data_IF_516969308570
#
_entry.id   IF_516969308570
#
_cell.length_a   1.000
_cell.length_b   1.000
_cell.length_c   1.000
_cell.angle_alpha   90.00
_cell.angle_beta   90.00
_cell.angle_gamma   90.00
#
_symmetry.space_group_name_H-M   'P 1'
#
loop_
_entity.id
_entity.type
_entity.pdbx_description
1 polymer ?
#
# COMPACT_ATOMS: atom_id res chain seq x y z
N UNK A 1 -37.73 -27.56 35.16
CA UNK A 1 -36.63 -26.74 34.49
C UNK A 1 -36.24 -24.96 35.12
N UNK A 2 -35.41 -24.73 35.60
CA UNK A 2 -35.57 -23.37 36.55
C UNK A 2 -36.00 -22.50 35.55
N UNK A 3 -36.09 -21.27 36.17
CA UNK A 3 -36.32 -20.25 35.47
C UNK A 3 -35.09 -19.73 35.59
N UNK A 4 -34.39 -19.52 35.49
CA UNK A 4 -32.64 -18.75 35.43
C UNK A 4 -32.37 -19.28 34.17
N UNK A 5 -32.57 -20.61 34.04
CA UNK A 5 -31.69 -21.33 32.40
C UNK A 5 -32.95 -21.03 31.29
N UNK A 6 -34.16 -20.79 31.12
CA UNK A 6 -35.05 -20.13 30.26
C UNK A 6 -34.56 -18.40 30.10
N UNK A 7 -34.36 -17.87 30.93
CA UNK A 7 -33.32 -16.62 31.13
C UNK A 7 -32.32 -16.82 29.74
N UNK A 8 -31.19 -17.46 30.38
CA UNK A 8 -29.76 -17.52 29.79
C UNK A 8 -30.04 -18.14 28.09
N UNK A 9 -31.11 -19.17 28.19
CA UNK A 9 -31.50 -19.64 26.56
C UNK A 9 -32.13 -18.65 25.91
N UNK A 10 -32.43 -17.79 26.21
CA UNK A 10 -33.19 -16.75 25.71
C UNK A 10 -32.51 -15.73 25.11
N UNK A 11 -32.03 -15.05 26.12
CA UNK A 11 -30.21 -14.37 26.02
C UNK A 11 -29.48 -14.67 25.27
N UNK A 12 -28.98 -16.14 24.79
CA UNK A 12 -28.45 -16.70 23.86
C UNK A 12 -28.96 -16.84 22.57
N UNK A 13 -30.20 -17.23 22.55
CA UNK A 13 -30.73 -16.45 21.10
C UNK A 13 -30.75 -15.50 20.67
N UNK A 14 -31.19 -14.58 21.11
CA UNK A 14 -31.39 -13.09 20.66
C UNK A 14 -29.61 -12.05 20.56
N UNK A 15 -28.75 -13.21 20.85
CA UNK A 15 -27.27 -12.60 20.45
C UNK A 15 -27.45 -13.42 19.38
N UNK A 16 -27.55 -14.72 19.29
CA UNK A 16 -27.59 -15.46 17.82
C UNK A 16 -28.16 -14.76 16.61
N UNK A 17 -29.21 -13.89 17.17
CA UNK A 17 -30.36 -13.34 15.94
C UNK A 17 -29.24 -12.32 15.54
N UNK A 18 -28.54 -11.64 16.35
CA UNK A 18 -27.90 -10.37 16.30
C UNK A 18 -26.89 -10.67 15.29
N UNK A 19 -26.04 -11.10 15.37
CA UNK A 19 -24.78 -12.36 14.79
C UNK A 19 -25.10 -12.46 13.35
N UNK A 20 -26.27 -12.58 13.28
CA UNK A 20 -27.10 -12.71 12.22
C UNK A 20 -26.75 -11.56 10.98
N UNK A 21 -27.35 -10.81 11.65
CA UNK A 21 -27.76 -9.37 11.05
C UNK A 21 -27.21 -9.03 10.39
N UNK A 22 -25.58 -9.01 11.08
CA UNK A 22 -24.20 -8.21 10.81
C UNK A 22 -23.60 -8.79 9.43
N UNK A 23 -23.90 -10.14 9.45
CA UNK A 23 -23.52 -11.29 7.96
C UNK A 23 -24.08 -10.61 6.78
N UNK A 24 -25.66 -10.38 6.95
CA UNK A 24 -26.30 -9.86 5.52
C UNK A 24 -25.85 -8.28 5.49
N UNK A 25 -25.38 -7.47 5.92
CA UNK A 25 -24.76 -6.32 5.34
C UNK A 25 -23.59 -6.36 3.90
N UNK A 26 -22.82 -7.54 3.85
CA UNK A 26 -21.97 -7.68 3.07
C UNK A 26 -22.29 -8.51 1.53
N UNK A 27 -23.84 -8.79 1.61
CA UNK A 27 -24.02 -9.24 0.79
C UNK A 27 -24.64 -8.12 -0.56
N UNK A 28 -24.50 -7.14 -0.53
CA UNK A 28 -25.02 -5.70 -1.61
C UNK A 28 -23.97 -4.98 -2.03
N UNK A 29 -22.67 -5.70 -2.07
CA UNK A 29 -21.35 -4.95 -2.21
C UNK A 29 -21.54 -4.68 -3.74
N UNK A 30 -21.31 -3.77 -5.00
CA UNK A 30 -20.89 -3.61 -6.16
C UNK A 30 -19.54 -4.16 -6.01
N UNK A 31 -18.87 -4.78 -7.42
CA UNK A 31 -17.88 -5.16 -7.52
C UNK A 31 -17.43 -5.39 -8.97
N UNK A 32 -16.81 -4.21 -9.65
CA UNK A 32 -16.36 -4.71 -10.92
C UNK A 32 -14.47 -5.72 -11.20
N UNK A 33 -14.79 -6.32 -11.71
CA UNK A 33 -14.00 -7.40 -11.88
C UNK A 33 -13.42 -7.41 -13.44
N UNK A 34 -12.40 -7.10 -13.42
CA UNK A 34 -11.50 -6.80 -14.22
C UNK A 34 -10.60 -8.11 -14.73
N UNK A 35 -10.36 -8.93 -15.58
CA UNK A 35 -9.35 -9.99 -15.61
C UNK A 35 -8.62 -10.34 -17.10
N UNK A 36 -7.35 -10.53 -17.17
CA UNK A 36 -6.75 -10.93 -18.21
C UNK A 36 -7.26 -12.68 -18.46
N UNK A 37 -6.56 -13.03 -19.73
CA UNK A 37 -7.52 -14.59 -20.17
C UNK A 37 -5.59 -15.39 -19.74
N UNK A 38 -4.71 -14.77 -19.54
CA UNK A 38 -3.61 -15.72 -18.64
C UNK A 38 -3.61 -15.48 -17.20
N UNK A 39 -3.05 -16.73 -16.31
CA UNK A 39 -3.51 -16.54 -15.06
C UNK A 39 -2.38 -16.43 -14.01
N UNK A 40 -1.09 -16.36 -14.78
CA UNK A 40 0.09 -15.08 -14.10
C UNK A 40 -0.05 -14.02 -14.88
N UNK A 41 -0.76 -13.66 -15.75
CA UNK A 41 -1.08 -12.33 -16.03
C UNK A 41 0.44 -11.77 -16.84
N UNK A 42 0.97 -12.83 -17.37
CA UNK A 42 2.45 -11.80 -18.06
C UNK A 42 2.19 -12.41 -19.43
N UNK A 43 3.04 -11.59 -20.56
CA UNK A 43 2.29 -11.91 -21.80
C UNK A 43 4.04 -11.64 -22.77
N UNK A 44 3.78 -12.38 -23.38
CA UNK A 44 4.98 -11.99 -24.89
C UNK A 44 5.06 -10.83 -25.54
N UNK A 45 5.65 -10.31 -25.88
CA UNK A 45 5.65 -9.20 -26.80
C UNK A 45 5.17 -9.33 -28.02
N UNK A 46 3.50 -8.65 -28.47
CA UNK A 46 2.99 -8.63 -29.42
C UNK A 46 1.94 -9.86 -29.28
N UNK A 47 1.97 -10.47 -28.06
CA UNK A 47 0.96 -11.08 -28.16
C UNK A 47 -0.48 -10.61 -27.18
N UNK A 48 -1.43 -11.33 -27.76
CA UNK A 48 -2.96 -10.71 -27.66
C UNK A 48 -3.25 -11.14 -26.34
N UNK A 49 -2.69 -9.88 -25.39
CA UNK A 49 -4.28 -10.15 -23.94
C UNK A 49 -5.66 -9.77 -23.96
N UNK A 50 -6.77 -10.75 -23.36
CA UNK A 50 -7.69 -10.29 -23.69
C UNK A 50 -8.25 -9.87 -22.75
N UNK A 51 -8.72 -9.00 -21.66
CA UNK A 51 -9.59 -8.75 -20.80
C UNK A 51 -11.09 -8.91 -20.76
N UNK A 52 -11.27 -9.52 -19.74
CA UNK A 52 -12.59 -9.58 -19.51
C UNK A 52 -13.21 -9.08 -17.95
N UNK A 53 -13.93 -8.11 -18.44
CA UNK A 53 -15.00 -7.56 -17.71
C UNK A 53 -16.00 -8.07 -17.34
N UNK A 54 -16.53 -7.98 -15.56
CA UNK A 54 -17.87 -8.17 -15.21
C UNK A 54 -18.10 -7.15 -13.84
N UNK A 55 -19.41 -6.94 -13.48
CA UNK A 55 -20.26 -6.60 -12.81
C UNK A 55 -20.52 -7.64 -11.75
N UNK A 56 -20.43 -7.63 -10.44
CA UNK A 56 -21.07 -8.31 -9.59
C UNK A 56 -21.80 -7.45 -8.37
N UNK A 57 -23.32 -8.06 -8.28
CA UNK A 57 -23.87 -7.48 -7.20
C UNK A 57 -24.03 -8.82 -6.42
N UNK A 58 -22.94 -8.58 -5.09
CA UNK A 58 -22.57 -10.17 -3.49
C UNK A 58 -22.31 -11.22 -4.87
N UNK A 59 -22.52 -12.43 -4.89
CA UNK A 59 -21.85 -13.29 -5.89
C UNK A 59 -22.66 -13.45 -7.56
N UNK A 60 -23.58 -12.33 -7.51
CA UNK A 60 -24.11 -12.72 -8.82
C UNK A 60 -24.07 -11.63 -9.90
N UNK A 61 -23.66 -12.08 -11.02
CA UNK A 61 -23.20 -11.19 -12.32
C UNK A 61 -24.53 -10.41 -13.10
N UNK A 62 -24.09 -9.36 -13.02
CA UNK A 62 -25.48 -8.00 -13.32
C UNK A 62 -25.30 -8.03 -14.74
N UNK A 63 -26.08 -8.17 -15.94
CA UNK A 63 -25.93 -7.86 -16.89
C UNK A 63 -26.65 -6.37 -17.07
N UNK A 64 -26.43 -6.24 -18.59
CA UNK A 64 -26.83 -5.14 -19.32
C UNK A 64 -26.34 -3.73 -18.48
N UNK A 65 -25.06 -4.11 -17.48
CA UNK A 65 -24.74 -2.67 -17.13
C UNK A 65 -23.80 -1.98 -17.87
N UNK A 66 -23.85 -0.65 -17.53
CA UNK A 66 -23.11 0.28 -18.64
C UNK A 66 -21.99 0.57 -18.21
N UNK A 67 -20.79 0.57 -18.94
CA UNK A 67 -18.77 0.47 -18.79
C UNK A 67 -18.67 1.16 -19.39
N UNK A 68 -17.69 2.45 -19.03
CA UNK A 68 -16.53 3.51 -19.72
C UNK A 68 -15.55 2.30 -19.09
N UNK A 69 -14.44 1.77 -20.53
CA UNK A 69 -13.09 1.25 -20.22
C UNK A 69 -12.04 2.59 -21.03
N UNK A 70 -10.90 2.30 -20.47
CA UNK A 70 -9.75 2.72 -20.96
C UNK A 70 -8.84 1.49 -21.00
N UNK A 71 -8.02 1.58 -21.95
CA UNK A 71 -7.10 0.57 -22.64
C UNK A 71 -5.78 0.87 -23.38
N UNK A 72 -5.24 0.51 -22.94
CA UNK A 72 -3.77 0.60 -23.51
C UNK A 72 -2.51 0.41 -22.24
N UNK A 73 -1.09 1.10 -22.89
CA UNK A 73 0.15 1.17 -21.86
C UNK A 73 -0.57 1.71 -20.56
N UNK A 74 0.24 1.75 -19.83
CA UNK A 74 -0.30 2.14 -18.40
C UNK A 74 0.08 3.77 -18.37
N UNK A 75 -0.65 4.95 -18.04
CA UNK A 75 -0.63 6.03 -18.20
C UNK A 75 -0.78 6.72 -19.38
N UNK A 76 -1.20 5.63 -20.32
CA UNK A 76 -1.06 6.20 -21.56
C UNK A 76 -2.17 5.40 -22.59
N UNK A 77 -3.79 5.46 -22.43
CA UNK A 77 -4.27 4.41 -23.22
C UNK A 77 -4.61 4.71 -24.55
N UNK A 78 -4.51 3.69 -25.10
CA UNK A 78 -4.63 4.19 -26.83
C UNK A 78 -6.53 3.86 -26.73
N UNK A 79 -7.02 3.38 -26.28
CA UNK A 79 -8.28 3.15 -26.64
C UNK A 79 -9.33 3.82 -25.05
N UNK A 80 -10.15 4.41 -25.74
CA UNK A 80 -11.19 4.90 -24.61
C UNK A 80 -12.94 4.72 -25.04
N UNK A 81 -13.67 4.52 -24.45
CA UNK A 81 -14.94 3.93 -24.96
C UNK A 81 -15.88 3.93 -23.90
N UNK A 82 -16.56 5.30 -23.82
CA UNK A 82 -17.77 5.27 -22.91
C UNK A 82 -19.52 4.42 -23.32
N UNK A 83 -20.42 4.66 -22.48
CA UNK A 83 -21.53 4.07 -22.15
C UNK A 83 -21.62 2.20 -22.74
N UNK A 84 -20.56 1.41 -22.90
CA UNK A 84 -20.83 0.35 -23.67
C UNK A 84 -21.88 -0.63 -22.58
N UNK A 85 -22.57 -1.59 -22.96
CA UNK A 85 -23.11 -2.16 -22.05
C UNK A 85 -22.59 -3.31 -22.25
N UNK A 86 -22.16 -4.35 -20.87
CA UNK A 86 -22.24 -5.72 -20.77
C UNK A 86 -23.19 -6.44 -21.75
N UNK A 87 -22.75 -7.48 -22.50
CA UNK A 87 -23.64 -8.43 -23.36
C UNK A 87 -23.74 -9.47 -22.34
N UNK A 88 -24.99 -9.83 -21.96
CA UNK A 88 -25.07 -11.21 -20.89
C UNK A 88 -23.51 -10.96 -19.84
N UNK A 89 -23.79 -9.41 -18.77
CA UNK A 89 -23.35 -9.59 -17.93
C UNK A 89 -21.60 -9.58 -17.94
N UNK A 90 -21.09 -9.41 -19.21
CA UNK A 90 -19.84 -9.82 -19.92
C UNK A 90 -19.34 -8.56 -21.08
N UNK A 91 -18.00 -7.98 -21.01
CA UNK A 91 -17.40 -7.28 -21.87
C UNK A 91 -15.87 -7.89 -22.00
N UNK A 92 -15.46 -8.06 -23.14
CA UNK A 92 -14.55 -8.46 -23.47
C UNK A 92 -13.93 -7.61 -24.18
N UNK A 93 -12.48 -7.12 -24.00
CA UNK A 93 -11.81 -6.02 -24.60
C UNK A 93 -9.92 -6.49 -24.67
N UNK A 94 -9.83 -6.42 -25.55
CA UNK A 94 -8.36 -6.87 -26.47
C UNK A 94 -7.34 -5.67 -26.67
N UNK A 95 -5.53 -5.83 -26.31
CA UNK A 95 -5.08 -5.40 -26.81
C UNK A 95 -3.55 -6.03 -26.52
N UNK A 96 -2.24 -5.47 -27.61
CA UNK A 96 -1.50 -6.42 -26.93
C UNK A 96 -0.35 -5.00 -27.34
N UNK A 97 0.94 -5.47 -26.85
CA UNK A 97 2.06 -4.39 -26.40
C UNK A 97 3.42 -4.72 -27.45
N UNK A 98 3.85 -3.99 -28.14
CA UNK A 98 5.51 -3.77 -29.01
C UNK A 98 6.44 -3.71 -27.77
N UNK A 99 6.64 -3.05 -27.08
CA UNK A 99 7.71 -2.92 -26.06
C UNK A 99 7.46 -3.46 -24.43
N UNK A 100 8.21 -3.89 -23.88
CA UNK A 100 7.96 -4.20 -22.43
C UNK A 100 7.35 -3.05 -21.74
N UNK A 101 6.68 -3.93 -21.06
CA UNK A 101 5.68 -2.57 -19.83
C UNK A 101 4.68 -3.39 -19.18
N UNK A 102 3.69 -2.70 -18.93
CA UNK A 102 2.43 -3.10 -18.39
C UNK A 102 0.94 -2.66 -19.48
N UNK A 103 0.25 -3.28 -19.61
CA UNK A 103 -0.87 -3.27 -20.67
C UNK A 103 -2.07 -2.82 -19.28
N UNK A 104 -2.66 -1.96 -19.43
CA UNK A 104 -3.91 -1.46 -17.85
C UNK A 104 -5.33 -1.66 -18.97
N UNK A 105 -6.66 -2.21 -18.15
CA UNK A 105 -7.47 -1.95 -18.08
C UNK A 105 -8.33 -1.25 -17.38
N UNK A 106 -8.87 0.12 -17.61
CA UNK A 106 -9.43 0.55 -16.05
C UNK A 106 -10.77 0.71 -16.47
N UNK A 107 -11.53 0.33 -15.84
CA UNK A 107 -12.98 0.35 -15.70
C UNK A 107 -13.93 1.46 -14.82
N UNK A 108 -15.01 2.02 -15.31
CA UNK A 108 -16.06 2.59 -14.48
C UNK A 108 -17.23 1.87 -14.53
N UNK A 109 -18.18 1.53 -13.82
CA UNK A 109 -19.40 1.02 -14.54
C UNK A 109 -20.57 1.54 -13.37
N UNK A 110 -21.53 1.48 -13.85
CA UNK A 110 -22.65 2.45 -13.43
C UNK A 110 -24.19 1.75 -13.12
N UNK A 111 -24.29 1.42 -11.91
CA UNK A 111 -25.01 1.21 -11.28
C UNK A 111 -25.98 1.62 -10.30
N UNK A 112 -27.47 1.91 -10.85
CA UNK A 112 -28.10 2.79 -10.48
C UNK A 112 -27.70 4.72 -10.23
N UNK A 113 -27.34 4.89 -9.37
CA UNK A 113 -27.09 6.42 -9.32
C UNK A 113 -25.35 6.52 -9.06
N UNK A 114 -24.84 5.17 -8.99
CA UNK A 114 -23.73 4.98 -8.23
C UNK A 114 -22.70 5.05 -9.10
N UNK A 115 -21.21 5.21 -9.08
CA UNK A 115 -20.33 4.72 -9.98
C UNK A 115 -19.36 3.53 -8.96
N UNK A 116 -18.93 2.38 -10.04
CA UNK A 116 -18.33 1.85 -9.19
C UNK A 116 -16.76 1.17 -10.12
N UNK A 117 -15.75 1.63 -9.67
CA UNK A 117 -14.02 1.40 -10.42
C UNK A 117 -13.55 -0.17 -10.46
N UNK A 118 -12.85 -0.44 -11.57
CA UNK A 118 -11.96 -1.98 -11.76
C UNK A 118 -10.93 -1.81 -12.26
N UNK A 119 -9.88 -2.21 -12.60
CA UNK A 119 -8.97 -2.58 -13.09
C UNK A 119 -8.08 -3.65 -12.93
N UNK A 120 -7.14 -4.15 -14.23
CA UNK A 120 -5.99 -4.73 -14.04
C UNK A 120 -5.28 -4.46 -15.35
N UNK A 121 -4.21 -4.99 -14.73
CA UNK A 121 -2.62 -4.65 -15.61
C UNK A 121 -1.92 -5.77 -15.84
N UNK A 122 -1.78 -6.25 -17.33
CA UNK A 122 -0.63 -7.48 -17.52
C UNK A 122 0.60 -7.18 -18.11
N UNK A 123 1.51 -7.74 -17.40
CA UNK A 123 2.72 -7.65 -17.55
C UNK A 123 3.33 -8.32 -18.54
N UNK A 124 4.10 -6.96 -19.95
CA UNK A 124 4.38 -7.64 -20.84
C UNK A 124 6.14 -7.50 -21.30
N UNK A 125 6.49 -8.98 -20.97
CA UNK A 125 8.52 -9.17 -20.88
C UNK A 125 8.59 -8.43 -20.02
N UNK A 126 8.48 -8.68 -18.89
CA UNK A 126 8.51 -7.81 -17.23
C UNK A 126 10.46 -7.97 -17.22
N UNK A 127 10.73 -9.08 -17.25
CA UNK A 127 11.97 -9.28 -16.87
C UNK A 127 12.82 -8.25 -18.38
N UNK A 128 12.31 -8.05 -19.23
CA UNK A 128 13.16 -7.00 -20.05
C UNK A 128 13.64 -5.60 -19.97
N UNK A 129 12.04 -5.50 -18.72
CA UNK A 129 12.27 -3.70 -18.82
C UNK A 129 13.47 -2.81 -18.51
N UNK A 130 13.96 -2.16 -18.89
CA UNK A 130 15.54 -1.61 -18.52
C UNK A 130 15.13 -0.51 -17.64
N UNK A 131 15.83 0.61 -16.81
CA UNK A 131 15.91 1.46 -16.85
C UNK A 131 16.04 2.67 -17.59
N UNK A 132 15.24 3.82 -17.35
CA UNK A 132 15.01 4.53 -18.66
C UNK A 132 16.41 5.78 -18.30
N UNK A 133 17.03 5.65 -17.07
CA UNK A 133 17.97 6.71 -16.03
C UNK A 133 19.22 5.74 -15.77
N UNK A 134 20.61 5.86 -16.22
CA UNK A 134 21.63 5.17 -15.76
C UNK A 134 22.29 6.30 -14.82
N UNK A 135 23.06 6.03 -14.19
CA UNK A 135 23.28 6.52 -13.33
C UNK A 135 25.06 7.25 -13.53
N UNK A 136 25.45 8.46 -13.76
CA UNK A 136 26.20 9.22 -13.90
C UNK A 136 27.99 8.78 -13.90
N UNK A 137 28.56 8.97 -14.92
CA UNK A 137 29.86 8.35 -14.54
C UNK A 137 30.82 8.68 -13.54
N UNK A 138 30.37 9.24 -12.94
CA UNK A 138 31.23 9.88 -11.55
C UNK A 138 30.15 9.36 -10.36
N UNK A 139 28.81 8.72 -10.64
CA UNK A 139 28.51 8.21 -9.52
C UNK A 139 28.70 7.79 -7.95
N UNK A 140 29.97 6.74 -8.27
CA UNK A 140 30.35 6.02 -7.18
C UNK A 140 31.13 6.57 -6.46
N UNK A 141 32.33 7.64 -7.36
CA UNK A 141 33.38 8.22 -6.91
C UNK A 141 32.88 9.83 -6.05
N UNK A 142 31.67 10.29 -6.65
CA UNK A 142 31.13 11.31 -5.94
C UNK A 142 30.42 10.39 -4.32
N UNK A 143 29.99 9.70 -4.50
CA UNK A 143 29.31 8.93 -3.11
C UNK A 143 30.80 8.59 -2.21
N UNK A 144 32.12 7.73 -2.49
CA UNK A 144 32.74 7.55 -2.12
C UNK A 144 33.40 8.78 -0.96
N UNK A 145 33.69 9.78 -2.11
CA UNK A 145 34.19 10.98 -1.70
C UNK A 145 33.43 11.59 -0.79
N UNK A 146 32.18 11.61 -0.87
CA UNK A 146 31.58 12.41 0.29
C UNK A 146 31.08 11.50 1.25
N UNK A 147 31.37 9.87 1.49
CA UNK A 147 30.82 9.19 2.51
C UNK A 147 32.33 9.10 3.41
N UNK A 148 33.06 9.23 2.50
CA UNK A 148 34.43 9.27 3.35
C UNK A 148 34.76 10.96 3.85
N UNK A 149 34.50 12.58 3.37
CA UNK A 149 34.08 13.32 4.02
C UNK A 149 33.61 12.98 5.38
N UNK A 150 32.19 13.08 4.88
CA UNK A 150 30.75 12.55 6.27
C UNK A 150 31.60 11.71 7.59
N UNK A 151 32.37 10.64 7.26
CA UNK A 151 32.59 9.87 8.01
C UNK A 151 34.07 10.34 9.18
N UNK A 152 34.61 11.56 8.63
CA UNK A 152 35.50 12.53 9.08
C UNK A 152 34.84 13.54 10.42
N UNK A 153 33.57 13.75 10.19
CA UNK A 153 32.85 14.63 11.39
C UNK A 153 32.30 14.01 12.70
N UNK A 154 33.06 14.11 13.59
CA UNK A 154 32.89 13.45 14.65
C UNK A 154 30.67 13.37 14.93
N UNK A 155 30.03 12.22 15.43
CA UNK A 155 28.48 12.40 15.14
C UNK A 155 27.71 13.35 16.17
N UNK A 156 28.66 13.71 17.27
CA UNK A 156 28.54 14.56 18.51
C UNK A 156 27.34 14.75 18.82
N UNK A 157 26.53 13.03 18.94
CA UNK A 157 25.30 12.57 19.46
C UNK A 157 24.33 13.41 20.46
N UNK A 158 23.50 13.75 20.83
CA UNK A 158 22.66 14.46 21.60
C UNK A 158 21.52 13.17 22.35
N UNK A 159 20.83 12.90 23.48
CA UNK A 159 19.90 12.34 23.57
C UNK A 159 19.39 13.02 24.53
N UNK A 160 18.05 13.68 24.52
CA UNK A 160 16.92 13.74 25.95
C UNK A 160 16.04 13.05 25.55
N UNK A 161 15.27 12.79 27.23
CA UNK A 161 14.11 12.45 27.40
C UNK A 161 13.06 13.16 27.51
N UNK A 162 12.49 12.30 26.65
CA UNK A 162 10.62 13.09 26.56
C UNK A 162 9.30 12.68 27.87
N UNK A 163 9.29 12.44 28.85
CA UNK A 163 8.81 11.65 29.58
C UNK A 163 7.48 12.16 29.31
N UNK A 164 6.93 12.73 28.83
CA UNK A 164 5.17 12.65 28.39
C UNK A 164 4.84 12.11 26.90
N UNK A 165 6.28 11.05 26.15
CA UNK A 165 6.32 10.38 25.76
C UNK A 165 6.35 9.15 25.74
N UNK A 166 6.53 8.65 26.85
CA UNK A 166 7.27 7.06 27.63
C UNK A 166 6.25 6.38 28.01
N UNK A 167 6.25 5.49 27.92
CA UNK A 167 5.45 4.30 28.60
C UNK A 167 5.64 3.56 29.69
N UNK A 168 5.44 2.88 29.97
CA UNK A 168 5.23 1.74 31.25
C UNK A 168 6.82 0.67 30.91
N UNK A 169 6.72 0.86 29.89
CA UNK A 169 8.07 -0.56 28.98
C UNK A 169 9.31 0.02 28.20
N UNK A 170 8.84 1.89 27.62
CA UNK A 170 9.49 2.14 27.01
C UNK A 170 9.79 3.75 27.13
N UNK A 171 11.12 3.89 26.81
CA UNK A 171 11.67 5.26 27.11
C UNK A 171 11.69 5.94 25.33
N UNK A 172 10.85 7.82 25.76
CA UNK A 172 11.41 7.84 24.10
C UNK A 172 11.92 9.03 24.50
N UNK A 173 13.16 9.55 23.71
CA UNK A 173 14.25 10.68 23.60
C UNK A 173 13.72 11.38 22.10
N UNK A 174 13.81 12.50 22.04
CA UNK A 174 14.15 13.06 21.37
C UNK A 174 16.27 12.91 20.89
N UNK A 175 16.30 12.92 19.40
CA UNK A 175 17.77 12.34 19.53
C UNK A 175 18.70 13.92 18.31
N UNK A 176 19.64 13.86 18.48
CA UNK A 176 20.52 14.39 17.17
C UNK A 176 21.86 14.17 17.29
N UNK A 177 22.09 14.50 16.11
CA UNK A 177 23.46 14.04 15.30
C UNK A 177 23.85 15.41 14.53
N UNK A 178 25.63 15.49 15.01
CA UNK A 178 26.14 16.68 13.50
C UNK A 178 26.03 15.66 12.45
N UNK A 179 25.26 16.55 11.02
CA UNK A 179 25.84 16.18 9.80
C UNK A 179 27.14 16.50 8.76
N UNK A 180 27.56 16.03 7.83
CA UNK A 180 28.26 16.53 7.40
C UNK A 180 28.92 17.93 7.26
N UNK A 181 27.98 19.01 7.34
CA UNK A 181 27.64 20.22 7.54
C UNK A 181 28.14 20.71 8.97
N UNK A 182 28.91 21.25 9.40
CA UNK A 182 29.41 21.77 10.73
C UNK A 182 27.90 22.84 11.04
N UNK A 183 27.09 22.70 11.89
CA UNK A 183 25.94 23.14 12.74
C UNK A 183 24.85 22.73 12.09
N UNK A 184 25.07 21.85 11.07
CA UNK A 184 23.55 21.45 10.38
C UNK A 184 23.57 20.17 11.45
N UNK A 185 22.53 19.97 12.13
CA UNK A 185 21.84 18.57 12.68
C UNK A 185 20.87 18.03 11.85
N UNK A 186 21.02 16.42 12.43
CA UNK A 186 19.76 15.72 11.87
C UNK A 186 19.01 15.44 12.78
N UNK A 187 17.78 15.47 13.37
CA UNK A 187 16.80 15.36 14.55
C UNK A 187 16.13 14.00 13.86
N UNK A 188 15.77 13.54 15.45
CA UNK A 188 15.03 12.11 15.28
C UNK A 188 13.90 11.96 16.49
N UNK A 189 13.52 10.58 16.65
CA UNK A 189 12.64 10.08 17.57
C UNK A 189 13.26 8.96 17.90
N UNK A 190 13.86 8.52 19.16
CA UNK A 190 14.53 7.19 19.38
C UNK A 190 13.49 6.58 20.19
N UNK A 191 12.64 5.30 20.19
CA UNK A 191 12.26 4.48 21.24
C UNK A 191 13.01 3.35 21.71
N UNK A 192 12.91 2.80 22.82
CA UNK A 192 13.80 1.81 23.73
C UNK A 192 13.09 1.08 24.59
N UNK A 193 13.23 0.00 24.59
CA UNK A 193 12.59 -0.95 25.46
C UNK A 193 13.33 -0.84 27.08
N UNK A 194 12.65 0.14 27.85
CA UNK A 194 13.18 0.30 29.16
C UNK A 194 14.07 -1.22 29.91
N UNK A 195 13.88 -2.43 29.93
CA UNK A 195 14.28 -3.33 30.25
C UNK A 195 15.81 -3.91 29.48
N UNK A 196 16.82 -4.34 30.30
CA UNK A 196 17.75 -4.70 29.38
C UNK A 196 18.19 -5.49 28.57
N UNK A 197 19.11 -5.15 27.54
CA UNK A 197 19.34 -6.57 26.87
C UNK A 197 19.40 -6.16 24.97
N UNK A 198 19.75 -6.83 24.50
CA UNK A 198 20.19 -6.64 22.80
C UNK A 198 18.95 -6.56 22.19
N UNK A 199 18.52 -5.58 21.22
CA UNK A 199 17.59 -5.01 20.85
C UNK A 199 18.09 -5.17 19.35
N UNK A 200 17.31 -5.97 18.43
CA UNK A 200 17.26 -5.26 16.88
C UNK A 200 16.96 -4.07 17.01
N UNK A 201 17.86 -3.01 15.69
CA UNK A 201 17.45 -1.62 15.32
C UNK A 201 16.85 -1.48 14.20
N UNK A 202 15.87 -0.54 14.70
CA UNK A 202 15.25 -0.25 13.01
C UNK A 202 15.16 0.79 12.68
N UNK A 203 15.83 1.44 11.47
CA UNK A 203 15.59 2.91 11.51
C UNK A 203 14.04 3.02 10.29
N UNK A 204 13.25 4.21 10.87
CA UNK A 204 11.90 4.57 9.94
C UNK A 204 12.78 5.73 9.19
N UNK A 205 12.88 5.69 7.99
CA UNK A 205 13.10 6.86 7.10
C UNK A 205 11.74 7.48 6.75
N UNK A 206 11.71 9.24 6.74
CA UNK A 206 10.45 9.46 6.15
C UNK A 206 10.13 9.72 5.14
N UNK A 207 8.91 9.60 5.05
CA UNK A 207 8.01 10.07 3.20
C UNK A 207 8.44 11.45 2.98
N UNK A 208 7.89 11.60 1.81
CA UNK A 208 8.03 13.20 1.34
C UNK A 208 7.25 14.21 2.37
N UNK A 209 7.35 15.09 2.08
CA UNK A 209 7.26 16.23 3.09
C UNK A 209 7.03 16.29 4.90
N UNK A 210 7.53 17.65 5.01
CA UNK A 210 7.59 18.17 6.56
C UNK A 210 5.98 17.13 7.70
N UNK A 211 7.00 16.71 8.51
CA UNK A 211 5.53 15.97 9.14
C UNK A 211 6.35 15.82 10.72
N UNK A 212 5.45 16.45 11.70
CA UNK A 212 5.86 15.90 13.32
C UNK A 212 5.88 14.33 13.42
N UNK A 213 7.52 13.75 13.65
CA UNK A 213 7.27 12.62 14.58
C UNK A 213 7.39 12.39 15.83
N UNK A 214 6.17 11.14 15.96
CA UNK A 214 6.24 10.83 17.26
C UNK A 214 6.95 9.99 18.15
N UNK A 215 7.17 9.17 17.28
CA UNK A 215 7.96 7.73 17.46
C UNK A 215 6.77 6.41 17.35
N UNK A 216 6.87 5.37 17.37
CA UNK A 216 6.27 4.28 17.66
C UNK A 216 6.96 3.05 18.84
N UNK A 217 5.90 3.47 19.63
CA UNK A 217 6.07 2.86 20.84
C UNK A 217 5.65 1.61 20.85
N UNK A 218 4.53 0.95 20.06
CA UNK A 218 4.36 0.06 20.20
C UNK A 218 4.92 -0.88 19.35
N UNK A 219 5.94 -0.74 18.14
CA UNK A 219 6.87 -1.45 17.78
C UNK A 219 8.20 -2.24 18.98
N UNK A 220 8.26 -0.38 19.80
CA UNK A 220 9.33 -0.72 20.56
C UNK A 220 9.25 -1.60 21.42
N UNK A 221 8.15 -1.92 22.37
CA UNK A 221 7.07 -2.73 23.30
C UNK A 221 7.44 -4.16 22.96
N UNK A 222 8.07 -4.74 21.92
CA UNK A 222 7.94 -5.87 21.18
C UNK A 222 9.33 -6.18 20.91
N UNK A 223 10.11 -5.13 21.85
CA UNK A 223 11.49 -5.54 21.59
C UNK A 223 12.58 -5.06 20.77
N UNK A 224 12.24 -3.75 19.70
CA UNK A 224 12.97 -3.72 18.71
C UNK A 224 13.81 -1.88 19.76
N UNK A 225 14.61 -1.48 19.09
CA UNK A 225 15.15 0.13 18.77
C UNK A 225 14.47 0.72 17.97
N UNK A 226 13.73 1.31 18.07
CA UNK A 226 13.02 2.58 16.76
C UNK A 226 13.70 3.61 16.81
N UNK A 227 14.28 3.82 15.49
CA UNK A 227 14.63 5.35 15.42
C UNK A 227 13.89 5.64 14.07
N UNK A 228 13.86 7.06 14.25
CA UNK A 228 13.02 7.81 13.36
C UNK A 228 13.09 8.66 13.01
N UNK A 229 13.79 9.37 11.68
CA UNK A 229 14.59 10.40 11.19
C UNK A 229 13.77 11.25 11.07
N UNK A 230 13.04 12.72 11.47
CA UNK A 230 13.04 14.06 10.58
C UNK A 230 13.47 13.85 9.77
N UNK A 231 12.69 14.26 8.45
CA UNK A 231 13.01 15.26 7.03
C UNK A 231 14.25 16.52 7.41
N UNK A 232 15.36 16.74 7.41
CA UNK A 232 16.23 17.16 7.41
C UNK A 232 16.00 18.45 6.53
N UNK A 233 15.62 19.91 6.96
CA UNK A 233 15.55 20.88 6.22
C UNK A 233 16.71 21.24 5.58
#
# INVERSE_FOLDING_TARGET
MNRNRKIWIAGFMLYLCTASMFAQIRGNEIRVVVSPDHSDWTYRLKEKCTFTIQVYKAQNVLPDVKVDYELGPEWYPTEKKDGVSLKDGKLTVSSSMNTPGFLRCKVKAYVGNKTYDGMATAAYAPESIRAHAVNPSDFDNFWEGTLKEARQVPLSSTMELLPSRCTETVNVYQVSFQNIRQGSRTFGILCMPKASGNYPALLRVPGAGVRPYYGDVETAAKGCLLYTSDAAD
#
